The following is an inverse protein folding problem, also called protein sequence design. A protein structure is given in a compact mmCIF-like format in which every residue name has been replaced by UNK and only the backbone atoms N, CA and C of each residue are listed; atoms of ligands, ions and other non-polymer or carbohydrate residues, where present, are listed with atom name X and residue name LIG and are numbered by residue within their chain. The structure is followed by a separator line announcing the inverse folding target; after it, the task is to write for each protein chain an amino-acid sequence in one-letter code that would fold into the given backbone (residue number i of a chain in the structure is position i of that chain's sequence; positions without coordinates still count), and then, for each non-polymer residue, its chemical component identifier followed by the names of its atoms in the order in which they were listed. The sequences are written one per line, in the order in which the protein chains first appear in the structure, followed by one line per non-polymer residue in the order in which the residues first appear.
data_IF_569133599830
#
_entry.id   IF_569133599830
#
_cell.length_a   1.000
_cell.length_b   1.000
_cell.length_c   1.000
_cell.angle_alpha   90.00
_cell.angle_beta   90.00
_cell.angle_gamma   90.00
#
_symmetry.space_group_name_H-M   'P 1'
#
loop_
_entity.id
_entity.type
_entity.pdbx_description
1 polymer ?
#
# COMPACT_ATOMS: atom_id res chain seq x y z
N UNK A 1 14.47 21.14 11.15
CA UNK A 1 14.66 19.57 11.92
C UNK A 1 13.06 18.88 13.04
N UNK A 2 12.14 18.14 12.83
CA UNK A 2 11.01 17.76 13.32
C UNK A 2 11.16 17.15 14.35
N UNK A 3 10.83 17.27 15.36
CA UNK A 3 10.81 16.75 16.80
C UNK A 3 10.67 15.08 16.76
N UNK A 4 11.40 14.18 16.86
CA UNK A 4 10.78 12.89 16.96
C UNK A 4 9.53 12.39 17.78
N UNK A 5 9.78 13.38 18.80
CA UNK A 5 8.12 13.73 19.48
C UNK A 5 7.04 14.12 19.21
N UNK A 6 6.61 15.05 17.55
CA UNK A 6 5.71 15.41 16.61
C UNK A 6 5.53 14.38 16.25
N UNK A 7 6.35 13.85 15.54
CA UNK A 7 6.08 12.27 14.87
C UNK A 7 5.56 11.31 15.48
N UNK A 8 6.42 10.63 16.86
CA UNK A 8 5.35 9.78 17.32
C UNK A 8 4.19 10.20 17.70
N UNK A 9 3.55 11.28 18.12
CA UNK A 9 2.46 11.50 18.78
C UNK A 9 1.48 11.79 17.35
N UNK A 10 1.78 12.07 16.18
CA UNK A 10 1.28 12.01 14.94
C UNK A 10 0.66 10.16 14.47
N UNK A 11 1.75 9.83 15.00
CA UNK A 11 1.80 8.28 14.47
C UNK A 11 0.60 7.44 15.57
N UNK A 12 0.80 8.02 16.97
CA UNK A 12 -0.29 7.60 18.02
C UNK A 12 -1.85 7.60 17.46
N UNK A 13 -2.08 9.28 16.99
CA UNK A 13 -3.54 9.78 16.86
C UNK A 13 -3.86 8.56 15.46
N UNK A 14 -2.76 8.87 14.73
CA UNK A 14 -3.35 7.55 13.49
C UNK A 14 -3.80 6.25 14.23
N UNK A 15 -2.98 5.32 14.92
CA UNK A 15 -2.95 4.13 15.01
C UNK A 15 -4.60 4.58 16.05
N UNK A 16 -4.67 5.05 17.32
CA UNK A 16 -5.75 5.56 17.59
C UNK A 16 -7.10 5.71 16.32
N UNK A 17 -7.13 6.55 15.57
CA UNK A 17 -7.99 6.65 14.86
C UNK A 17 -8.41 5.13 14.42
N UNK A 18 -7.48 4.32 13.76
CA UNK A 18 -7.69 2.67 13.29
C UNK A 18 -9.33 2.54 15.13
N UNK A 19 -8.59 2.28 15.49
CA UNK A 19 -9.69 2.22 16.83
C UNK A 19 -10.68 2.72 17.10
N UNK A 20 -11.10 3.81 17.28
CA UNK A 20 -12.20 5.08 17.48
C UNK A 20 -12.57 5.22 16.25
N UNK A 21 -12.80 5.21 15.20
CA UNK A 21 -13.58 5.64 13.65
C UNK A 21 -14.21 4.98 13.00
N UNK A 22 -14.33 3.41 13.93
CA UNK A 22 -15.30 2.31 13.11
C UNK A 22 -14.78 1.68 12.53
N UNK A 23 -13.90 1.87 11.52
CA UNK A 23 -13.24 0.83 10.62
C UNK A 23 -12.90 -0.53 11.19
N UNK A 24 -12.82 -0.54 12.25
CA UNK A 24 -12.52 -2.08 13.26
C UNK A 24 -13.66 -1.78 14.42
N UNK A 25 -14.93 -3.15 13.76
CA UNK A 25 -16.01 -3.56 15.01
C UNK A 25 -15.93 -4.99 14.87
N UNK A 26 -15.38 -5.71 15.83
CA UNK A 26 -14.47 -4.42 17.23
C UNK A 26 -13.60 -4.02 16.79
N UNK A 27 -13.63 -2.74 17.91
CA UNK A 27 -12.37 -1.95 17.81
C UNK A 27 -10.98 -2.84 18.10
N UNK A 28 -10.95 -4.39 18.34
CA UNK A 28 -9.73 -5.05 18.67
C UNK A 28 -9.16 -5.67 17.43
N UNK A 29 -9.87 -5.56 15.87
CA UNK A 29 -9.53 -5.60 14.99
C UNK A 29 -10.25 -7.60 14.70
N UNK A 30 -10.70 -8.57 15.57
CA UNK A 30 -11.47 -9.61 15.25
C UNK A 30 -11.70 -9.84 14.31
N UNK A 31 -12.62 -8.41 13.73
CA UNK A 31 -13.53 -8.46 12.24
C UNK A 31 -12.66 -8.22 11.46
N UNK A 32 -11.20 -7.91 11.36
CA UNK A 32 -10.39 -6.82 10.16
C UNK A 32 -10.58 -6.02 10.04
N UNK A 33 -10.48 -4.93 9.29
CA UNK A 33 -10.39 -3.61 8.82
C UNK A 33 -11.21 -2.97 7.50
N UNK A 34 -12.13 -2.11 7.65
CA UNK A 34 -12.98 -1.65 6.50
C UNK A 34 -11.94 -0.96 5.56
N UNK A 35 -12.40 -0.81 4.37
CA UNK A 35 -12.03 -0.40 3.79
C UNK A 35 -11.61 0.97 3.57
N UNK A 36 -12.66 1.76 4.25
CA UNK A 36 -12.71 3.15 3.90
C UNK A 36 -14.00 3.75 4.51
N UNK A 37 -13.54 4.95 4.84
CA UNK A 37 -14.70 6.03 5.26
C UNK A 37 -15.16 7.14 4.22
N UNK A 38 -16.43 7.31 3.77
CA UNK A 38 -17.14 8.09 3.03
C UNK A 38 -17.48 9.24 3.03
N UNK A 39 -17.17 10.59 3.34
CA UNK A 39 -17.79 11.81 4.14
C UNK A 39 -18.81 12.07 3.31
N UNK A 40 -20.04 12.40 3.81
CA UNK A 40 -21.74 13.27 2.90
C UNK A 40 -20.79 14.48 2.25
N UNK A 41 -21.65 14.92 1.54
CA UNK A 41 -21.40 16.23 0.94
C UNK A 41 -20.57 15.87 -0.44
N UNK A 42 -20.04 15.21 -1.24
CA UNK A 42 -19.50 14.76 -2.59
C UNK A 42 -20.79 14.30 -3.50
N UNK A 43 -21.62 14.91 -3.52
CA UNK A 43 -22.46 14.26 -3.98
C UNK A 43 -22.43 12.89 -5.03
N UNK A 44 -21.75 13.23 -6.42
CA UNK A 44 -21.30 12.66 -7.48
C UNK A 44 -20.53 11.26 -6.92
N UNK A 45 -19.40 11.93 -6.91
CA UNK A 45 -18.51 10.39 -6.36
C UNK A 45 -19.02 9.28 -5.12
N UNK A 46 -19.87 10.20 -3.73
CA UNK A 46 -20.63 8.86 -3.76
C UNK A 46 -21.99 7.99 -4.30
N UNK A 47 -22.70 8.64 -5.28
CA UNK A 47 -23.53 7.68 -5.93
C UNK A 47 -22.66 7.17 -6.80
N UNK A 48 -21.77 7.41 -7.34
CA UNK A 48 -21.05 6.42 -8.30
C UNK A 48 -20.58 5.43 -7.45
N UNK A 49 -19.96 5.49 -6.27
CA UNK A 49 -18.87 4.71 -5.15
C UNK A 49 -20.35 3.50 -4.66
N UNK A 50 -21.57 4.10 -4.58
CA UNK A 50 -22.74 3.73 -3.73
C UNK A 50 -22.99 2.32 -4.65
N UNK A 51 -23.24 3.19 -5.95
CA UNK A 51 -23.69 2.14 -7.11
C UNK A 51 -22.71 0.94 -7.30
N UNK A 52 -21.69 1.12 -7.48
CA UNK A 52 -19.96 0.19 -7.50
C UNK A 52 -20.20 -0.86 -6.27
N UNK A 53 -19.76 -0.58 -4.76
CA UNK A 53 -19.92 -1.40 -3.70
C UNK A 53 -21.34 -1.80 -3.06
N UNK A 54 -21.99 -2.87 -2.86
CA UNK A 54 -23.46 -3.06 -2.13
C UNK A 54 -23.45 -2.67 -0.42
N UNK A 55 -22.28 -3.08 0.06
CA UNK A 55 -22.19 -2.83 1.19
C UNK A 55 -21.55 -2.01 2.32
N UNK A 56 -22.42 -1.12 2.71
CA UNK A 56 -22.39 0.16 3.49
C UNK A 56 -23.08 0.25 4.87
N UNK A 57 -22.45 0.67 6.02
CA UNK A 57 -23.04 1.24 7.10
C UNK A 57 -22.84 2.50 7.35
N UNK A 58 -24.25 3.13 7.01
CA UNK A 58 -24.62 4.94 6.83
C UNK A 58 -25.13 5.07 8.19
N UNK A 59 -24.15 6.10 8.59
CA UNK A 59 -24.66 7.31 9.77
C UNK A 59 -24.82 8.71 9.07
N UNK A 60 -25.17 9.59 9.78
CA UNK A 60 -25.63 10.99 9.29
C UNK A 60 -24.48 11.48 8.61
N UNK A 61 -23.59 11.82 8.69
CA UNK A 61 -23.02 12.74 8.22
C UNK A 61 -21.65 11.97 7.36
N UNK A 62 -21.29 10.19 7.44
CA UNK A 62 -20.51 9.83 6.92
C UNK A 62 -20.70 8.20 6.72
N UNK A 63 -20.35 7.65 5.98
CA UNK A 63 -20.71 6.02 5.88
C UNK A 63 -19.63 5.00 5.64
N UNK A 64 -19.24 4.38 5.88
CA UNK A 64 -18.31 2.87 5.92
C UNK A 64 -18.47 2.12 5.09
N UNK A 65 -17.60 1.75 3.94
CA UNK A 65 -17.40 0.50 3.29
C UNK A 65 -17.10 -0.26 3.89
N UNK A 66 -18.09 -1.25 3.80
CA UNK A 66 -17.95 -2.44 4.60
C UNK A 66 -16.51 -3.44 4.04
N UNK A 67 -16.60 -3.26 2.50
CA UNK A 67 -15.31 -4.18 2.22
C UNK A 67 -14.17 -4.52 3.03
N UNK A 68 -13.63 -5.93 3.34
CA UNK A 68 -12.38 -5.75 3.89
C UNK A 68 -11.45 -6.28 2.81
N UNK A 69 -10.87 -5.80 2.50
CA UNK A 69 -9.45 -6.32 1.60
C UNK A 69 -8.50 -6.67 1.76
N UNK A 70 -7.88 -8.15 1.78
CA UNK A 70 -6.56 -8.59 2.33
C UNK A 70 -5.49 -7.73 2.16
N UNK A 71 -5.07 -7.40 1.12
CA UNK A 71 -3.88 -6.06 1.48
C UNK A 71 -3.90 -4.75 2.68
N UNK A 72 -5.33 -4.51 2.28
CA UNK A 72 -5.14 -3.00 3.57
C UNK A 72 -5.40 -3.68 4.78
N UNK A 73 -5.56 -4.81 5.33
CA UNK A 73 -5.74 -5.73 6.47
C UNK A 73 -4.50 -6.15 6.79
N UNK A 74 -3.57 -7.01 5.57
CA UNK A 74 -2.17 -7.08 6.24
C UNK A 74 -1.49 -5.54 6.16
N UNK A 75 -1.34 -4.81 5.34
CA UNK A 75 -0.70 -3.63 5.73
C UNK A 75 -1.07 -2.88 7.72
N UNK A 76 -2.47 -2.82 7.64
CA UNK A 76 -2.92 -2.39 8.94
C UNK A 76 -2.26 -3.70 10.06
N UNK A 77 -1.94 -4.81 9.60
CA UNK A 77 -1.41 -5.54 10.84
C UNK A 77 0.04 -5.49 11.06
N UNK A 78 0.55 -5.19 9.89
CA UNK A 78 1.74 -4.77 10.29
C UNK A 78 2.28 -3.42 10.65
N UNK A 79 0.69 -2.53 10.90
CA UNK A 79 1.61 -0.88 11.04
C UNK A 79 1.31 -1.14 12.56
N UNK A 80 0.19 -1.93 13.03
CA UNK A 80 -0.37 -2.58 14.63
C UNK A 80 0.97 -3.00 15.41
N UNK A 81 1.40 -4.15 14.40
CA UNK A 81 3.05 -4.83 15.18
C UNK A 81 4.15 -3.76 15.07
N UNK A 82 4.33 -2.80 14.14
CA UNK A 82 5.37 -2.27 14.29
C UNK A 82 4.96 -0.81 15.85
N UNK A 83 3.86 -0.87 15.35
CA UNK A 83 3.38 0.52 16.38
C UNK A 83 3.58 -0.16 18.22
N UNK A 84 3.18 -2.15 18.38
CA UNK A 84 3.45 -2.44 19.42
C UNK A 84 4.63 -2.11 20.11
N UNK A 85 5.97 -2.22 19.01
CA UNK A 85 7.54 -2.31 19.11
C UNK A 85 7.80 -0.51 19.44
N UNK A 86 7.08 0.26 18.32
CA UNK A 86 7.47 1.67 19.19
C UNK A 86 7.11 2.45 20.25
N UNK A 87 6.05 2.00 20.85
CA UNK A 87 4.82 2.18 21.67
C UNK A 87 5.38 1.48 23.10
N UNK A 88 5.49 0.30 22.89
CA UNK A 88 5.94 -0.68 23.93
C UNK A 88 4.58 -1.23 24.20
N UNK A 89 3.39 -1.41 23.50
CA UNK A 89 1.90 -1.57 23.55
C UNK A 89 1.86 -2.91 23.42
N UNK A 90 1.57 -3.84 24.26
CA UNK A 90 0.91 -5.17 24.20
C UNK A 90 -0.20 -5.31 23.48
N UNK A 91 -1.14 -3.95 23.42
CA UNK A 91 -2.60 -4.21 22.89
C UNK A 91 -2.64 -3.82 21.37
N UNK A 92 -1.50 -3.35 20.56
CA UNK A 92 -1.44 -3.32 19.45
C UNK A 92 -1.02 -4.28 18.59
N UNK A 93 -0.35 -5.00 19.24
CA UNK A 93 0.56 -7.00 19.39
C UNK A 93 -1.03 -7.32 18.90
N UNK A 94 -2.01 -7.53 20.26
CA UNK A 94 -3.17 -8.31 20.07
C UNK A 94 -3.93 -7.93 18.59
N UNK A 95 -4.10 -6.96 18.06
CA UNK A 95 -4.24 -6.18 17.65
C UNK A 95 -3.87 -6.70 16.15
N UNK A 96 -2.77 -6.38 16.10
CA UNK A 96 -2.32 -6.82 14.61
C UNK A 96 -2.47 -8.83 14.33
N UNK A 97 -2.50 -9.28 15.43
CA UNK A 97 -2.49 -10.16 15.71
C UNK A 97 -4.60 -11.09 14.98
N UNK A 98 -5.32 -10.73 15.72
CA UNK A 98 -6.23 -10.39 15.51
C UNK A 98 -6.57 -10.33 13.82
N UNK A 99 -6.46 -9.24 13.71
CA UNK A 99 -6.40 -8.93 12.33
C UNK A 99 -5.99 -10.16 11.45
N UNK A 100 -4.67 -10.71 11.61
CA UNK A 100 -4.32 -11.57 10.99
C UNK A 100 -5.27 -13.28 11.26
N UNK A 101 -5.54 -12.94 12.11
CA UNK A 101 -6.91 -14.33 12.12
C UNK A 101 -8.02 -14.01 11.78
N UNK A 102 -8.43 -13.00 11.17
CA UNK A 102 -9.57 -12.70 10.84
C UNK A 102 -8.86 -12.97 9.03
N UNK A 103 -7.90 -12.79 8.89
CA UNK A 103 -7.27 -13.04 7.44
C UNK A 103 -7.23 -14.24 7.17
N UNK A 104 -6.87 -15.57 7.90
CA UNK A 104 -6.72 -16.66 7.74
C UNK A 104 -7.22 -17.75 8.16
N UNK A 105 -8.66 -17.08 8.70
CA UNK A 105 -9.53 -17.88 9.50
C UNK A 105 -10.81 -17.99 9.76
N UNK A 106 -11.38 -16.64 9.31
CA UNK A 106 -12.56 -15.78 9.05
C UNK A 106 -13.30 -14.86 8.27
N UNK A 107 -12.54 -14.89 7.05
CA UNK A 107 -12.68 -13.97 6.20
C UNK A 107 -13.19 -14.96 5.23
N UNK A 108 -12.52 -15.93 4.78
CA UNK A 108 -13.20 -16.57 3.26
C UNK A 108 -12.13 -16.11 1.83
N UNK A 109 -11.38 -15.06 2.75
CA UNK A 109 -10.68 -14.39 1.25
C UNK A 109 -9.53 -15.17 0.52
N UNK A 110 -8.90 -15.94 1.40
CA UNK A 110 -7.81 -16.87 1.16
C UNK A 110 -8.47 -17.95 0.44
N UNK A 111 -8.06 -18.17 -1.16
CA UNK A 111 -8.10 -19.67 -1.81
C UNK A 111 -7.45 -20.72 -1.14
N UNK A 112 -7.67 -21.00 -0.08
CA UNK A 112 -7.17 -22.52 0.64
C UNK A 112 -7.97 -23.50 0.08
N UNK A 113 -7.38 -24.87 -0.26
CA UNK A 113 -8.03 -25.93 -0.70
C UNK A 113 -8.71 -25.55 -1.71
N UNK A 114 -8.29 -24.39 -3.12
CA UNK A 114 -8.99 -24.11 -4.18
C UNK A 114 -10.23 -23.97 -3.88
N UNK A 115 -10.96 -23.64 -2.90
CA UNK A 115 -12.09 -23.33 -2.79
C UNK A 115 -13.03 -22.73 -4.26
N UNK A 116 -12.18 -21.63 -4.43
CA UNK A 116 -12.07 -20.86 -6.14
C UNK A 116 -11.55 -22.15 -7.32
N UNK A 117 -12.13 -22.55 -7.39
CA UNK A 117 -11.16 -23.94 -8.80
C UNK A 117 -10.92 -23.35 -9.63
N UNK A 118 -10.68 -21.79 -10.31
CA UNK A 118 -10.91 -21.22 -11.34
C UNK A 118 -9.39 -20.18 -10.91
N UNK A 119 -9.18 -20.25 -10.00
CA UNK A 119 -7.64 -19.60 -9.25
C UNK A 119 -6.73 -20.58 -8.85
N UNK A 120 -5.57 -20.28 -8.76
CA UNK A 120 -4.65 -21.35 -7.49
C UNK A 120 -4.89 -21.05 -6.38
N UNK A 121 -4.13 -22.19 -6.09
CA UNK A 121 -4.24 -22.05 -4.29
C UNK A 121 -3.55 -21.12 -3.30
N UNK A 122 -3.87 -20.98 -2.15
CA UNK A 122 -3.31 -19.78 -1.42
C UNK A 122 -2.85 -18.65 -2.17
N UNK A 123 -3.82 -18.20 -3.18
CA UNK A 123 -4.15 -16.84 -3.64
C UNK A 123 -5.71 -16.23 -2.94
N UNK A 124 -5.14 -14.65 -2.88
CA UNK A 124 -6.21 -13.69 -2.33
C UNK A 124 -7.02 -13.37 -3.44
N UNK A 125 -8.49 -13.48 -2.80
CA UNK A 125 -9.60 -12.81 -3.96
C UNK A 125 -9.50 -11.27 -3.15
N UNK A 126 -10.12 -10.28 -3.97
CA UNK A 126 -10.24 -8.24 -3.40
C UNK A 126 -10.67 -8.51 -2.67
N UNK A 127 -11.95 -9.07 -2.33
CA UNK A 127 -12.72 -8.59 -0.41
C UNK A 127 -13.81 -9.71 -0.40
N UNK A 128 -14.12 -9.60 1.11
CA UNK A 128 -14.66 -10.38 1.69
C UNK A 128 -16.33 -10.75 1.03
N UNK A 129 -16.59 -9.76 0.16
CA UNK A 129 -18.81 -9.87 0.13
C UNK A 129 -18.05 -9.97 -1.28
N UNK A 130 -17.09 -9.90 -2.57
CA UNK A 130 -17.62 -10.49 -3.36
C UNK A 130 -17.73 -11.73 -4.01
N UNK A 131 -19.56 -11.70 -4.74
CA UNK A 131 -19.77 -13.15 -4.87
C UNK A 131 -18.91 -13.65 -6.30
N UNK A 132 -18.68 -12.87 -6.91
CA UNK A 132 -18.03 -13.32 -7.50
C UNK A 132 -16.07 -13.20 -7.04
N UNK A 133 -15.39 -13.99 -7.22
CA UNK A 133 -14.11 -13.74 -6.50
C UNK A 133 -13.02 -13.45 -7.96
N UNK A 134 -12.16 -11.93 -7.72
CA UNK A 134 -11.26 -11.36 -8.65
C UNK A 134 -10.44 -11.61 -7.90
N UNK A 135 -8.88 -11.85 -8.83
CA UNK A 135 -7.54 -11.94 -7.93
C UNK A 135 -6.76 -11.01 -9.08
N UNK A 136 -6.06 -9.99 -8.26
CA UNK A 136 -5.41 -8.40 -8.54
C UNK A 136 -3.72 -8.71 -8.24
N UNK A 137 -3.09 -8.47 -9.14
CA UNK A 137 -1.87 -8.60 -9.16
C UNK A 137 -1.04 -7.77 -8.11
N UNK A 138 -1.67 -6.94 -7.46
CA UNK A 138 -1.22 -5.69 -7.14
C UNK A 138 -1.47 -6.11 -5.36
N UNK A 139 -2.40 -6.30 -5.40
CA UNK A 139 -3.53 -6.82 -3.23
C UNK A 139 -2.91 -7.90 -3.49
N UNK A 140 -2.17 -8.94 -4.40
CA UNK A 140 -1.66 -10.00 -3.32
C UNK A 140 -0.16 -9.80 -3.94
N UNK A 141 0.24 -9.13 -4.35
CA UNK A 141 1.61 -8.57 -4.31
C UNK A 141 2.23 -7.73 -2.91
N UNK A 142 0.83 -7.25 -1.97
CA UNK A 142 0.99 -7.15 -1.04
C UNK A 142 0.91 -8.29 -0.02
N UNK A 143 -0.06 -9.00 -0.66
CA UNK A 143 -0.32 -10.71 0.03
C UNK A 143 0.43 -11.23 0.29
N UNK A 144 1.80 -11.46 -0.68
CA UNK A 144 3.03 -12.16 -0.97
C UNK A 144 3.83 -11.10 0.65
N UNK A 145 4.10 -9.90 0.03
CA UNK A 145 5.51 -9.42 0.58
C UNK A 145 5.06 -8.75 2.06
N UNK A 146 4.10 -8.50 2.76
CA UNK A 146 4.01 -8.26 4.05
C UNK A 146 3.89 -9.03 5.05
N UNK A 147 3.13 -10.70 4.44
CA UNK A 147 3.11 -12.24 5.43
C UNK A 147 5.12 -12.66 5.68
N UNK A 148 5.38 -12.50 4.31
CA UNK A 148 7.03 -12.92 4.70
C UNK A 148 7.73 -11.76 5.68
N UNK A 149 7.27 -10.78 5.35
CA UNK A 149 8.14 -9.59 6.39
C UNK A 149 7.32 -10.22 8.18
N UNK A 150 6.49 -10.01 7.93
CA UNK A 150 5.62 -10.37 9.35
C UNK A 150 6.11 -11.64 10.18
N UNK A 151 6.25 -12.27 9.22
CA UNK A 151 6.76 -13.77 9.89
C UNK A 151 8.13 -14.03 9.86
N UNK A 152 9.05 -12.56 9.08
CA UNK A 152 10.70 -12.33 10.51
C UNK A 152 10.46 -12.20 11.69
N UNK A 153 9.61 -11.01 11.13
CA UNK A 153 9.54 -10.16 12.29
C UNK A 153 9.15 -10.19 13.82
N UNK A 154 7.73 -11.78 13.33
CA UNK A 154 7.39 -11.99 14.47
C UNK A 154 7.07 -13.40 14.50
N UNK A 155 7.65 -14.28 15.07
CA UNK A 155 7.82 -15.75 14.82
C UNK A 155 6.66 -16.39 15.24
N UNK A 156 5.85 -16.07 16.15
CA UNK A 156 4.63 -16.70 17.07
C UNK A 156 3.77 -16.39 16.05
N UNK A 157 3.52 -14.94 15.16
CA UNK A 157 2.56 -15.35 13.81
C UNK A 157 3.02 -16.59 12.76
N UNK A 158 4.09 -16.32 12.42
CA UNK A 158 4.13 -17.40 11.91
C UNK A 158 4.01 -19.35 11.97
N UNK A 159 4.38 -19.16 13.75
CA UNK A 159 3.83 -20.43 14.28
C UNK A 159 2.26 -21.01 13.82
N UNK A 160 1.73 -19.54 13.84
CA UNK A 160 -0.01 -19.37 14.34
C UNK A 160 -0.55 -19.85 12.96
N UNK A 161 0.31 -19.10 11.85
CA UNK A 161 -0.57 -18.53 10.56
C UNK A 161 -0.25 -19.54 9.38
N UNK A 162 1.20 -20.01 9.53
CA UNK A 162 2.29 -20.72 8.53
C UNK A 162 2.01 -19.58 7.32
N UNK A 163 2.56 -18.01 7.69
CA UNK A 163 1.89 -17.06 6.56
C UNK A 163 3.38 -17.55 5.41
N UNK A 164 4.35 -17.82 5.70
CA UNK A 164 5.23 -18.26 4.63
C UNK A 164 4.84 -19.33 3.75
N UNK A 165 4.51 -20.50 4.19
CA UNK A 165 4.37 -21.03 2.99
C UNK A 165 3.18 -21.13 2.23
N UNK A 166 2.22 -20.33 2.31
CA UNK A 166 0.84 -19.42 1.74
C UNK A 166 1.51 -18.48 0.78
N UNK A 167 2.35 -17.84 1.18
CA UNK A 167 2.64 -16.53 0.65
C UNK A 167 3.56 -17.00 -0.50
N UNK A 168 4.37 -17.97 -0.19
CA UNK A 168 5.31 -18.67 -1.23
C UNK A 168 4.50 -19.02 -2.08
N UNK A 169 3.78 -20.13 -1.48
CA UNK A 169 2.74 -20.93 -2.60
C UNK A 169 1.85 -19.74 -3.47
N UNK A 170 1.60 -18.43 -3.18
CA UNK A 170 1.09 -17.31 -3.77
C UNK A 170 1.88 -16.69 -4.87
N UNK A 171 3.05 -16.53 -4.44
CA UNK A 171 4.71 -16.03 -4.96
C UNK A 171 4.60 -17.00 -6.54
N UNK A 172 4.19 -17.94 -6.22
CA UNK A 172 4.61 -19.20 -7.58
C UNK A 172 3.21 -18.71 -8.38
N UNK A 173 2.25 -18.89 -7.61
CA UNK A 173 0.95 -18.47 -8.80
C UNK A 173 1.26 -16.94 -9.53
N UNK A 174 1.28 -16.15 -8.74
CA UNK A 174 1.68 -14.84 -9.34
C UNK A 174 2.77 -15.15 -10.43
N UNK A 175 3.78 -16.00 -10.05
CA UNK A 175 5.08 -16.10 -11.20
C UNK A 175 4.14 -16.80 -12.35
N UNK A 176 3.94 -17.88 -12.28
CA UNK A 176 3.23 -18.61 -13.34
C UNK A 176 2.07 -17.77 -14.34
N UNK A 177 1.24 -16.65 -13.78
CA UNK A 177 0.32 -15.62 -14.41
C UNK A 177 1.22 -14.71 -15.16
N UNK A 178 2.25 -14.24 -14.12
CA UNK A 178 2.76 -12.80 -14.53
C UNK A 178 3.91 -13.60 -16.23
N UNK A 179 4.88 -15.02 -16.08
CA UNK A 179 5.25 -15.36 -17.34
C UNK A 179 4.20 -15.51 -18.14
N UNK A 180 3.08 -15.80 -18.39
CA UNK A 180 1.91 -16.09 -19.18
C UNK A 180 2.12 -14.77 -20.02
N UNK A 181 1.53 -13.51 -19.18
CA UNK A 181 0.99 -12.64 -19.43
C UNK A 181 2.02 -11.96 -20.33
N UNK A 182 3.56 -12.04 -19.94
CA UNK A 182 4.80 -11.05 -20.28
C UNK A 182 5.21 -12.09 -22.33
N UNK A 183 4.49 -12.94 -22.17
CA UNK A 183 4.72 -14.08 -23.49
C UNK A 183 3.82 -13.40 -24.61
N UNK A 184 2.89 -12.72 -23.44
CA UNK A 184 1.27 -12.14 -24.70
C UNK A 184 1.98 -10.70 -25.25
N UNK A 185 1.64 -10.83 -26.59
CA UNK A 185 1.90 -9.07 -27.45
C UNK A 185 1.30 -8.23 -26.74
N UNK A 186 0.27 -8.75 -26.25
CA UNK A 186 -0.55 -7.01 -25.58
C UNK A 186 -0.43 -7.56 -24.25
N UNK A 187 0.05 -8.42 -23.69
CA UNK A 187 -0.02 -8.65 -21.87
C UNK A 187 -1.27 -9.23 -21.16
N UNK A 188 -2.34 -9.61 -21.86
CA UNK A 188 -3.87 -9.72 -21.51
C UNK A 188 -3.98 -11.20 -21.39
N UNK A 189 -3.14 -12.13 -21.39
CA UNK A 189 -3.48 -13.96 -20.89
C UNK A 189 -2.85 -13.39 -19.66
N UNK A 190 -3.90 -13.30 -18.21
CA UNK A 190 -3.58 -13.15 -17.04
C UNK A 190 -3.94 -14.50 -16.57
N UNK A 191 -4.27 -15.77 -16.75
CA UNK A 191 -4.88 -17.13 -16.01
C UNK A 191 -5.92 -16.39 -14.80
N UNK A 192 -7.06 -16.08 -15.65
CA UNK A 192 -7.98 -15.70 -14.41
C UNK A 192 -7.48 -14.26 -13.60
N UNK A 193 -6.06 -13.81 -13.51
CA UNK A 193 -6.22 -12.37 -12.77
C UNK A 193 -6.11 -11.48 -13.32
N UNK A 194 -6.96 -9.93 -12.49
CA UNK A 194 -7.09 -9.30 -12.77
C UNK A 194 -5.08 -7.73 -13.06
N UNK A 195 -5.82 -6.89 -13.63
CA UNK A 195 -5.18 -5.71 -13.18
C UNK A 195 -4.06 -5.68 -14.41
N UNK A 196 -4.08 -4.48 -15.14
CA UNK A 196 -3.02 -3.92 -15.97
C UNK A 196 -1.87 -3.65 -16.28
N UNK A 197 -1.18 -4.72 -16.36
CA UNK A 197 0.21 -5.41 -16.05
C UNK A 197 1.33 -4.13 -16.65
N UNK A 198 0.41 -2.99 -17.79
CA UNK A 198 1.97 -2.83 -18.87
C UNK A 198 1.83 -1.40 -17.67
N UNK A 199 1.11 -1.14 -16.33
CA UNK A 199 1.23 0.09 -15.23
C UNK A 199 1.71 -0.84 -14.94
N UNK A 200 2.98 0.21 -13.94
CA UNK A 200 3.68 -0.08 -13.25
C UNK A 200 2.86 -0.59 -11.98
N UNK A 201 1.58 0.07 -11.85
CA UNK A 201 1.17 -0.20 -10.50
C UNK A 201 0.54 -1.57 -10.15
N UNK A 202 0.82 -2.49 -11.40
CA UNK A 202 0.23 -3.88 -11.16
C UNK A 202 1.38 -4.28 -11.28
N UNK A 203 2.55 -4.48 -12.48
CA UNK A 203 3.24 -5.11 -12.52
C UNK A 203 4.61 -4.95 -11.69
N UNK A 204 4.71 -3.57 -11.69
CA UNK A 204 5.70 -2.99 -10.39
C UNK A 204 5.71 -3.70 -8.96
N UNK A 205 4.44 -3.67 -8.80
CA UNK A 205 3.74 -4.70 -7.17
C UNK A 205 4.19 -5.77 -7.47
N UNK A 206 4.05 -6.48 -8.43
CA UNK A 206 4.14 -7.95 -8.75
C UNK A 206 5.83 -8.49 -8.85
N UNK A 207 6.38 -7.54 -9.49
CA UNK A 207 8.14 -7.55 -8.88
C UNK A 207 8.74 -7.33 -7.32
N UNK A 208 7.74 -6.73 -6.54
CA UNK A 208 8.10 -6.22 -5.03
C UNK A 208 7.96 -7.79 -4.74
N UNK A 209 6.83 -8.44 -5.34
CA UNK A 209 6.60 -9.84 -4.29
C UNK A 209 7.10 -11.05 -5.32
N UNK A 210 7.37 -11.10 -6.11
CA UNK A 210 8.83 -12.28 -6.87
C UNK A 210 10.07 -11.67 -5.70
N UNK A 211 10.55 -10.56 -5.95
CA UNK A 211 11.91 -10.05 -4.95
C UNK A 211 11.40 -10.43 -3.66
N UNK A 212 10.61 -10.20 -2.96
CA UNK A 212 9.94 -10.34 -1.60
C UNK A 212 10.35 -12.27 -1.50
N UNK A 213 9.74 -12.81 -2.20
CA UNK A 213 9.65 -14.31 -2.37
C UNK A 213 11.31 -14.95 -2.74
N UNK A 214 12.01 -14.07 -3.16
CA UNK A 214 12.92 -14.94 -3.91
C UNK A 214 14.06 -15.06 -2.62
N UNK A 215 13.90 -13.63 -1.33
CA UNK A 215 14.86 -14.24 -0.42
C UNK A 215 14.26 -15.21 0.27
N UNK A 216 12.98 -15.88 0.72
CA UNK A 216 12.74 -16.84 1.37
C UNK A 216 12.77 -18.13 1.03
N UNK A 217 13.28 -18.13 -0.73
CA UNK A 217 13.12 -19.45 -1.35
C UNK A 217 14.33 -18.97 -2.75
N UNK A 218 15.57 -19.12 -1.96
CA UNK A 218 16.56 -19.07 -3.65
C UNK A 218 16.51 -20.07 -4.20
N UNK A 219 15.81 -21.60 -3.90
CA UNK A 219 16.09 -21.87 -5.46
C UNK A 219 15.25 -21.44 -6.30
N UNK A 220 14.30 -20.82 -6.59
CA UNK A 220 13.41 -20.20 -7.40
C UNK A 220 14.16 -18.75 -7.81
N UNK A 221 15.04 -18.13 -7.10
CA UNK A 221 15.10 -16.86 -7.17
C UNK A 221 15.45 -16.37 -8.16
N UNK A 222 16.73 -17.19 -9.09
CA UNK A 222 16.78 -16.96 -10.33
C UNK A 222 15.59 -16.90 -11.65
N UNK A 223 14.67 -17.59 -11.30
CA UNK A 223 12.90 -17.62 -12.40
C UNK A 223 12.53 -16.49 -11.78
N UNK A 224 12.70 -15.76 -10.62
CA UNK A 224 11.77 -14.54 -10.29
C UNK A 224 12.36 -13.62 -10.61
N UNK A 225 13.95 -13.62 -10.65
CA UNK A 225 14.76 -12.44 -10.99
C UNK A 225 14.58 -12.07 -13.01
N UNK A 226 14.27 -13.15 -13.58
CA UNK A 226 14.23 -13.41 -15.19
C UNK A 226 13.21 -12.53 -15.20
N UNK A 227 11.99 -12.80 -14.75
CA UNK A 227 10.51 -12.37 -15.43
C UNK A 227 10.38 -10.79 -15.01
N UNK A 228 11.98 -10.28 -13.32
CA UNK A 228 11.36 -9.10 -12.92
C UNK A 228 12.60 -8.12 -13.75
N UNK A 229 13.47 -8.86 -14.40
CA UNK A 229 14.62 -8.23 -15.42
C UNK A 229 13.82 -7.99 -16.85
N UNK A 230 12.89 -9.14 -17.04
CA UNK A 230 11.89 -8.22 -18.41
C UNK A 230 10.97 -7.69 -18.34
N UNK A 231 9.83 -7.69 -16.92
CA UNK A 231 9.47 -6.74 -16.82
C UNK A 231 9.45 -4.93 -16.77
N UNK A 232 11.26 -5.24 -15.69
CA UNK A 232 11.74 -3.63 -15.28
C UNK A 232 12.33 -2.97 -17.15
N UNK A 233 12.98 -4.02 -17.54
CA UNK A 233 13.55 -3.37 -18.93
C UNK A 233 12.12 -2.95 -19.84
N UNK A 234 10.81 -2.71 -19.84
CA UNK A 234 10.20 -2.67 -20.45
C UNK A 234 9.58 -1.12 -19.54
N UNK A 235 9.55 -1.18 -18.26
CA UNK A 235 9.08 0.30 -17.63
C UNK A 235 10.49 1.44 -17.85
N UNK A 236 11.54 1.26 -17.56
CA UNK A 236 13.05 1.53 -17.95
C UNK A 236 12.87 2.47 -19.69
N UNK A 237 11.76 2.22 -20.19
CA UNK A 237 11.94 2.55 -21.79
C UNK A 237 12.17 4.09 -21.89
N UNK A 238 11.10 4.75 -21.08
CA UNK A 238 10.82 6.07 -21.11
C UNK A 238 9.82 6.04 -19.15
N UNK A 239 10.62 6.63 -18.16
CA UNK A 239 10.58 6.90 -16.94
C UNK A 239 9.70 7.98 -16.65
N UNK A 240 10.15 8.42 -17.67
CA UNK A 240 9.57 10.39 -17.70
C UNK A 240 8.34 10.08 -18.10
N UNK A 241 7.75 8.81 -19.17
CA UNK A 241 6.12 9.22 -19.68
C UNK A 241 5.50 8.74 -18.42
N UNK A 242 5.64 7.72 -17.70
CA UNK A 242 4.59 7.66 -16.31
C UNK A 242 4.43 8.83 -15.45
N UNK A 243 2.88 8.70 -14.75
CA UNK A 243 2.28 9.57 -13.97
C UNK A 243 3.23 9.42 -12.36
N UNK A 244 3.27 10.68 -11.78
CA UNK A 244 3.74 9.97 -10.65
C UNK A 244 3.55 9.15 -9.69
N UNK A 245 2.47 8.74 -9.44
CA UNK A 245 1.99 7.68 -8.83
C UNK A 245 2.34 6.35 -9.58
N UNK A 246 2.49 6.06 -10.96
CA UNK A 246 3.34 4.71 -11.62
C UNK A 246 4.36 5.07 -11.13
N UNK A 247 5.05 6.41 -11.58
CA UNK A 247 6.77 6.40 -11.02
C UNK A 247 7.14 5.80 -9.49
N UNK A 248 6.33 6.13 -8.44
CA UNK A 248 6.22 5.57 -6.93
C UNK A 248 6.48 4.36 -7.13
N UNK A 249 5.32 3.18 -7.87
CA UNK A 249 4.90 2.10 -7.38
C UNK A 249 6.50 1.35 -8.12
N UNK A 250 6.69 2.06 -9.66
CA UNK A 250 8.22 1.92 -9.94
C UNK A 250 8.94 1.48 -9.61
N UNK A 251 9.34 2.50 -8.32
CA UNK A 251 10.22 2.70 -7.19
C UNK A 251 10.22 1.68 -6.07
N UNK A 252 9.31 1.55 -5.53
CA UNK A 252 9.08 0.35 -4.87
C UNK A 252 9.64 -0.76 -5.76
N UNK A 253 9.12 -1.09 -6.21
CA UNK A 253 9.13 -2.92 -7.19
C UNK A 253 11.07 -2.60 -7.57
N UNK A 254 11.34 -1.42 -7.71
CA UNK A 254 13.02 -1.50 -8.68
C UNK A 254 13.42 -1.55 -6.88
N UNK A 255 13.68 -1.03 -5.78
CA UNK A 255 13.85 -1.30 -4.71
C UNK A 255 13.90 -2.36 -3.90
N UNK A 256 12.82 -3.24 -4.05
CA UNK A 256 12.69 -4.51 -3.50
C UNK A 256 13.50 -5.19 -4.22
N UNK A 257 13.37 -5.02 -5.56
CA UNK A 257 14.57 -5.85 -6.78
C UNK A 257 15.83 -5.15 -6.25
N UNK A 258 16.46 -4.69 -6.30
CA UNK A 258 17.75 -4.19 -6.32
C UNK A 258 18.03 -4.41 -4.61
N UNK A 259 17.34 -4.83 -3.95
CA UNK A 259 17.63 -5.38 -2.32
C UNK A 259 18.05 -6.86 -2.57
N UNK A 260 17.23 -7.65 -2.87
CA UNK A 260 17.28 -8.75 -3.38
C UNK A 260 17.98 -9.46 -3.98
N UNK A 261 18.28 -8.74 -5.45
CA UNK A 261 19.50 -9.30 -6.19
C UNK A 261 20.27 -7.82 -6.59
N UNK A 262 21.06 -8.06 -5.25
CA UNK A 262 21.98 -6.74 -5.66
C UNK A 262 22.87 -6.52 -6.77
N UNK A 263 23.53 -7.60 -6.97
CA UNK A 263 24.38 -8.07 -8.76
C UNK A 263 23.90 -7.51 -9.47
N UNK A 264 22.26 -7.40 -9.62
CA UNK A 264 22.01 -6.79 -10.57
C UNK A 264 21.98 -5.17 -10.88
N UNK A 265 22.73 -4.59 -11.40
CA UNK A 265 23.15 -2.88 -11.41
C UNK A 265 21.66 -2.30 -12.11
N UNK A 266 20.64 -2.87 -12.51
CA UNK A 266 20.36 -2.39 -13.54
C UNK A 266 18.74 -1.84 -12.54
N UNK A 267 18.53 -2.76 -11.44
CA UNK A 267 17.52 -2.72 -10.52
C UNK A 267 17.77 -1.01 -9.86
N UNK A 268 19.13 -1.45 -9.27
CA UNK A 268 19.63 0.12 -8.78
C UNK A 268 19.57 1.28 -9.14
N UNK A 269 20.00 1.08 -10.61
CA UNK A 269 20.23 2.71 -11.45
C UNK A 269 18.54 2.91 -11.80
N UNK A 270 17.78 1.84 -12.06
CA UNK A 270 16.18 2.58 -12.14
C UNK A 270 15.49 2.83 -10.67
N UNK A 271 15.96 2.40 -9.82
CA UNK A 271 15.63 3.09 -8.36
C UNK A 271 16.26 4.53 -8.23
N UNK A 272 17.47 4.62 -8.97
CA UNK A 272 18.17 5.60 -8.62
C UNK A 272 17.77 7.41 -9.29
N UNK A 273 16.72 6.62 -10.77
CA UNK A 273 16.40 7.52 -11.40
C UNK A 273 14.92 7.88 -11.03
N UNK A 274 14.27 6.67 -10.81
CA UNK A 274 13.09 6.97 -10.48
C UNK A 274 12.51 7.82 -9.18
N UNK A 275 13.68 7.89 -7.98
CA UNK A 275 13.76 8.93 -7.13
C UNK A 275 14.21 9.81 -7.31
N UNK A 276 15.40 10.58 -8.40
CA UNK A 276 15.31 11.66 -8.76
C UNK A 276 14.21 12.48 -9.51
N UNK A 277 13.73 11.71 -10.14
CA UNK A 277 12.36 12.09 -10.82
C UNK A 277 11.19 12.87 -10.06
N UNK A 278 11.24 12.12 -8.71
CA UNK A 278 10.19 11.87 -7.72
C UNK A 278 10.75 13.34 -7.40
N UNK A 279 12.27 13.71 -6.80
CA UNK A 279 12.30 14.64 -6.01
C UNK A 279 12.48 15.68 -7.07
N UNK A 280 12.56 15.60 -8.60
CA UNK A 280 12.69 16.78 -9.15
C UNK A 280 11.17 17.39 -9.38
N UNK A 281 9.74 16.73 -9.23
CA UNK A 281 8.68 17.15 -9.06
C UNK A 281 8.65 17.96 -7.94
N UNK A 282 8.70 17.58 -6.81
CA UNK A 282 8.66 18.21 -5.34
C UNK A 282 9.36 19.76 -5.43
N UNK A 283 11.14 19.52 -6.07
CA UNK A 283 11.54 20.69 -5.85
C UNK A 283 10.44 21.95 -7.21
N UNK A 284 10.24 21.07 -8.51
CA UNK A 284 9.90 22.39 -8.78
C UNK A 284 8.11 22.84 -8.25
N UNK A 285 7.51 22.15 -7.45
CA UNK A 285 7.08 22.27 -6.90
C UNK A 285 6.67 22.61 -5.26
N UNK A 286 7.69 23.39 -4.87
CA UNK A 286 7.97 23.71 -3.64
C UNK A 286 7.48 22.90 -2.49
N UNK A 287 8.19 21.71 -2.81
CA UNK A 287 8.23 20.75 -1.22
C UNK A 287 6.63 19.85 -1.73
N UNK A 288 5.95 20.00 -2.70
CA UNK A 288 4.38 19.29 -2.60
C UNK A 288 4.77 18.38 -4.44
N UNK A 289 4.55 16.84 -3.79
CA UNK A 289 4.08 16.64 -5.09
C UNK A 289 2.10 16.78 -5.76
N UNK A 290 2.07 17.13 -6.80
CA UNK A 290 0.99 17.60 -7.31
C UNK A 290 0.54 16.06 -7.40
N UNK A 291 -1.29 16.44 -7.52
CA UNK A 291 -1.53 14.85 -7.87
C UNK A 291 -1.69 15.18 -9.49
N UNK A 292 -1.30 13.88 -9.62
CA UNK A 292 -1.14 13.24 -10.81
C UNK A 292 -1.22 11.65 -11.46
N UNK A 293 -2.88 11.47 -11.63
CA UNK A 293 -3.22 10.52 -11.57
C UNK A 293 -4.40 10.40 -12.69
N UNK A 294 -4.09 9.43 -13.13
CA UNK A 294 -5.68 9.04 -14.61
C UNK A 294 -6.95 9.40 -13.37
N UNK A 295 -6.91 8.77 -12.75
CA UNK A 295 -8.37 8.99 -11.96
C UNK A 295 -8.79 10.39 -11.06
N UNK A 296 -7.69 11.45 -10.43
CA UNK A 296 -7.24 12.08 -10.06
C UNK A 296 -7.52 13.62 -10.38
N UNK A 297 -8.15 14.39 -10.01
CA UNK A 297 -7.94 16.05 -10.94
C UNK A 297 -6.49 16.31 -10.73
N UNK A 298 -5.87 16.71 -11.70
CA UNK A 298 -4.46 17.70 -12.20
C UNK A 298 -4.49 18.82 -11.74
N UNK A 299 -3.58 19.37 -10.57
CA UNK A 299 -3.24 20.49 -10.33
C UNK A 299 -2.45 20.83 -9.37
N UNK A 300 -1.53 21.84 -9.39
CA UNK A 300 0.09 22.42 -8.82
C UNK A 300 -0.54 22.09 -7.33
N UNK A 301 -1.90 22.87 -7.05
CA UNK A 301 -2.14 23.03 -5.53
C UNK A 301 -2.78 21.78 -4.95
N UNK A 302 -3.19 20.75 -5.63
CA UNK A 302 -3.67 19.17 -4.99
C UNK A 302 -2.58 18.21 -4.94
N UNK A 303 -2.77 17.94 -3.38
CA UNK A 303 -2.67 17.10 -3.24
C UNK A 303 -3.39 15.92 -2.87
N UNK A 304 -3.09 15.01 -3.90
CA UNK A 304 -3.57 13.07 -3.34
C UNK A 304 -2.51 12.18 -2.80
N UNK A 305 -3.75 11.83 -2.01
CA UNK A 305 -3.55 11.06 -0.30
C UNK A 305 -3.55 9.16 -0.74
N UNK A 306 -4.55 9.53 -2.36
CA UNK A 306 -4.72 7.96 -2.51
C UNK A 306 -3.86 7.34 -3.63
N UNK A 307 -3.41 8.09 -4.63
CA UNK A 307 -2.91 7.45 -5.63
C UNK A 307 -0.99 7.87 -5.64
N UNK A 308 -0.78 8.82 -4.91
CA UNK A 308 0.55 10.04 -5.73
C UNK A 308 1.07 10.52 -4.44
N UNK A 309 0.79 10.87 -3.50
CA UNK A 309 1.70 10.98 -2.21
C UNK A 309 2.66 9.94 -1.02
N UNK A 310 1.26 9.72 -1.18
CA UNK A 310 1.42 8.37 0.27
C UNK A 310 2.24 7.17 -0.54
N UNK A 311 2.14 7.03 -1.55
CA UNK A 311 3.19 6.09 -1.94
C UNK A 311 4.49 6.40 -2.38
N UNK A 312 4.43 8.04 -3.04
CA UNK A 312 6.04 8.64 -3.14
C UNK A 312 6.61 8.41 -1.59
N UNK A 313 5.54 9.05 -0.72
CA UNK A 313 6.57 9.42 0.65
C UNK A 313 6.83 7.93 1.52
N UNK A 314 6.00 6.67 1.08
CA UNK A 314 6.78 5.34 1.26
C UNK A 314 7.88 4.67 0.63
N UNK A 315 7.87 4.87 -1.06
CA UNK A 315 8.97 4.69 -1.97
C UNK A 315 10.55 5.62 -1.30
N UNK A 316 10.11 6.82 -0.80
CA UNK A 316 11.42 7.85 -0.46
C UNK A 316 11.91 7.09 0.69
N UNK A 317 11.43 6.61 1.45
CA UNK A 317 11.63 6.74 2.73
C UNK A 317 12.10 5.17 2.67
N UNK A 318 11.59 4.16 2.07
CA UNK A 318 12.50 2.89 1.60
C UNK A 318 13.53 3.26 0.59
N UNK A 319 13.66 4.22 -0.36
CA UNK A 319 14.85 4.45 -1.37
C UNK A 319 16.25 4.80 -0.19
N UNK A 320 16.17 5.55 1.01
CA UNK A 320 16.88 5.59 1.75
C UNK A 320 17.63 5.03 2.47
N UNK A 321 17.07 3.74 2.75
CA UNK A 321 18.15 2.26 2.82
C UNK A 321 19.33 2.02 1.99
N UNK A 322 19.08 2.10 0.66
CA UNK A 322 19.67 1.60 -0.46
C UNK A 322 20.41 3.19 -1.05
N UNK A 323 19.77 3.80 -1.35
CA UNK A 323 20.67 5.35 -1.97
C UNK A 323 20.78 6.40 -0.65
N UNK A 324 21.87 6.63 0.02
CA UNK A 324 22.38 7.72 0.81
C UNK A 324 22.67 8.74 0.47
N UNK A 325 21.31 9.58 -0.56
CA UNK A 325 21.53 10.54 -1.50
C UNK A 325 20.49 11.57 -0.20
N UNK A 326 21.47 12.50 0.15
CA UNK A 326 20.83 14.13 0.24
C UNK A 326 19.68 14.67 -0.21
N UNK A 327 19.52 14.88 -1.51
CA UNK A 327 18.30 14.76 -1.99
C UNK A 327 17.04 14.04 -1.57
N UNK A 328 16.85 12.93 -1.74
CA UNK A 328 16.17 11.70 -1.35
C UNK A 328 15.93 11.47 0.14
N UNK A 329 16.49 11.98 1.15
CA UNK A 329 16.33 12.76 2.48
C UNK A 329 15.67 13.99 2.77
N UNK A 330 15.95 14.80 1.82
CA UNK A 330 15.19 16.11 2.27
C UNK A 330 13.63 15.91 1.44
N UNK A 331 13.82 15.33 0.32
CA UNK A 331 12.26 15.42 -0.45
C UNK A 331 11.49 14.76 0.57
N UNK A 332 12.11 13.39 1.46
CA UNK A 332 11.49 12.58 2.61
C UNK A 332 10.76 13.95 3.31
N UNK A 333 11.43 14.13 3.95
CA UNK A 333 11.45 15.33 5.28
C UNK A 333 10.60 16.22 4.93
N UNK A 334 10.83 16.79 3.57
CA UNK A 334 9.87 18.07 3.07
C UNK A 334 8.18 17.54 3.20
N UNK A 335 7.79 16.10 2.83
CA UNK A 335 6.89 15.84 2.74
C UNK A 335 6.24 15.05 3.73
N UNK A 336 7.33 14.87 5.10
CA UNK A 336 6.74 14.34 6.22
C UNK A 336 6.32 15.73 6.81
N UNK A 337 6.89 16.77 6.44
CA UNK A 337 6.47 17.88 7.70
C UNK A 337 5.23 18.37 7.00
N UNK A 338 5.14 18.17 6.06
CA UNK A 338 3.60 18.58 5.46
C UNK A 338 2.44 17.46 5.73
N UNK A 339 2.85 16.18 5.70
CA UNK A 339 1.96 15.14 6.32
C UNK A 339 1.62 15.45 7.93
N UNK A 340 2.49 16.02 8.62
CA UNK A 340 2.30 16.24 9.91
C UNK A 340 1.23 17.42 9.78
N UNK A 341 1.75 18.76 9.47
CA UNK A 341 0.77 19.67 9.57
C UNK A 341 -0.50 19.55 9.18
N UNK A 342 -0.96 18.68 7.81
CA UNK A 342 -2.39 18.20 7.38
C UNK A 342 -2.89 17.25 8.06
N UNK A 343 -2.19 16.33 9.26
CA UNK A 343 -3.16 15.37 9.78
C UNK A 343 -4.65 15.91 10.40
N UNK A 344 -5.91 15.32 9.98
CA UNK A 344 -6.43 15.70 10.52
C UNK A 344 -7.19 15.83 12.00
N UNK A 345 -7.29 16.55 13.04
CA UNK A 345 -7.08 17.03 14.14
C UNK A 345 -8.78 17.39 14.89
N UNK A 346 -9.60 17.22 13.91
CA UNK A 346 -11.15 17.46 14.15
C UNK A 346 -11.30 16.89 15.37
N UNK A 347 -12.38 16.95 16.54
CA UNK A 347 -12.94 16.44 17.38
C UNK A 347 -13.23 15.19 17.43
N UNK A 348 -13.72 14.94 15.91
CA UNK A 348 -14.66 13.35 15.58
C UNK A 348 -14.08 12.54 15.48
N UNK A 349 -14.24 11.35 15.78
CA UNK A 349 -13.87 10.03 16.06
C UNK A 349 -13.36 9.46 14.97
N UNK A 350 -14.40 9.43 13.38
CA UNK A 350 -14.33 9.12 12.32
C UNK A 350 -12.86 10.07 11.61
N UNK A 351 -12.62 11.08 12.34
CA UNK A 351 -11.33 12.27 11.63
C UNK A 351 -10.17 12.15 12.35
N UNK A 352 -10.30 12.00 13.35
CA UNK A 352 -9.45 12.80 14.47
C UNK A 352 -8.01 11.66 14.01
N UNK A 353 -7.37 11.80 13.52
CA UNK A 353 -5.81 10.99 14.03
C UNK A 353 -5.57 10.40 12.20
N UNK A 354 -6.75 10.93 10.97
CA UNK A 354 -6.45 10.28 9.87
C UNK A 354 -5.61 11.18 8.60
N UNK A 355 -5.30 10.95 7.35
CA UNK A 355 -5.30 11.67 6.13
C UNK A 355 -6.61 11.35 5.49
N UNK A 356 -7.31 12.62 5.01
CA UNK A 356 -8.01 12.01 3.88
C UNK A 356 -7.60 11.98 2.59
N UNK A 357 -7.97 11.95 1.58
CA UNK A 357 -7.77 11.69 0.00
C UNK A 357 -7.45 12.78 -0.85
N UNK A 358 -7.49 14.09 -0.49
CA UNK A 358 -7.33 14.97 -1.42
C UNK A 358 -7.12 16.43 -0.04
N UNK A 359 -6.03 17.09 -0.40
CA UNK A 359 -5.79 18.34 -0.05
C UNK A 359 -5.54 19.49 -0.63
N UNK A 360 -5.90 20.43 -0.60
CA UNK A 360 -6.39 21.75 -1.19
C UNK A 360 -5.28 22.55 -0.73
N UNK A 361 -3.93 22.91 -1.28
CA UNK A 361 -2.86 24.02 -0.34
C UNK A 361 -3.20 25.28 -0.56
N UNK A 362 -3.74 25.73 -1.82
CA UNK A 362 -4.37 26.99 -1.94
C UNK A 362 -5.23 27.51 -0.83
N UNK A 363 -6.38 26.62 -0.80
CA UNK A 363 -7.22 26.76 0.37
C UNK A 363 -6.99 26.58 2.03
N UNK A 364 -5.86 25.91 1.83
CA UNK A 364 -5.37 25.08 3.28
C UNK A 364 -6.36 24.10 3.57
N UNK A 365 -6.90 23.65 3.12
CA UNK A 365 -8.30 22.60 3.89
C UNK A 365 -8.34 21.70 3.02
N UNK A 366 -9.19 20.30 3.63
CA UNK A 366 -9.08 19.10 2.83
C UNK A 366 -10.45 19.51 1.85
N UNK A 367 -10.02 19.48 0.55
CA UNK A 367 -10.49 20.25 -0.77
C UNK A 367 -9.98 19.12 -1.93
N UNK A 368 -10.43 19.79 -3.68
CA UNK A 368 -10.71 18.77 -4.37
C UNK A 368 -11.09 17.43 -4.49
N UNK A 369 -11.16 16.63 -5.51
CA UNK A 369 -12.46 15.29 -5.38
C UNK A 369 -11.21 14.82 -6.73
N UNK A 370 -11.53 13.31 -6.50
CA UNK A 370 -11.43 12.35 -7.57
C UNK A 370 -13.23 11.72 -7.59
N UNK A 371 -13.45 11.30 -8.83
CA UNK A 371 -14.60 10.95 -9.30
C UNK A 371 -15.27 9.87 -8.96
N UNK A 372 -14.01 8.98 -8.62
CA UNK A 372 -14.82 7.68 -9.03
C UNK A 372 -14.17 7.08 -6.77
N UNK A 373 -13.28 7.70 -6.31
CA UNK A 373 -12.25 7.06 -5.05
C UNK A 373 -13.31 8.73 -4.26
N UNK A 374 -13.52 9.14 -4.32
CA UNK A 374 -14.45 10.52 -3.56
C UNK A 374 -13.01 11.37 -3.13
N UNK A 375 -12.14 11.60 -3.26
CA UNK A 375 -10.97 12.61 -3.05
C UNK A 375 -10.73 13.16 -1.53
N UNK A 376 -11.34 14.43 -1.32
CA UNK A 376 -11.35 14.39 0.31
C UNK A 376 -12.09 14.10 1.18
N UNK A 377 -12.93 13.82 0.10
CA UNK A 377 -14.61 13.08 1.40
C UNK A 377 -14.22 11.51 1.40
N UNK A 378 -12.84 11.26 0.81
CA UNK A 378 -12.37 9.09 1.21
C UNK A 378 -11.68 9.20 2.32
N UNK A 379 -11.68 8.49 2.71
CA UNK A 379 -10.47 7.94 4.11
C UNK A 379 -9.86 6.55 3.97
N UNK A 380 -9.25 6.36 2.95
CA UNK A 380 -8.64 5.35 3.39
C UNK A 380 -7.95 4.51 4.65
N UNK A 381 -8.35 3.32 4.84
CA UNK A 381 -7.77 2.54 6.24
C UNK A 381 -6.22 2.24 5.18
N UNK A 382 -6.28 1.40 4.51
CA UNK A 382 -4.76 1.03 3.55
C UNK A 382 -3.90 1.97 3.16
N UNK A 383 -4.64 2.28 1.88
CA UNK A 383 -3.46 2.89 0.92
C UNK A 383 -3.07 4.43 1.16
N UNK A 384 -3.72 5.05 1.94
CA UNK A 384 -3.54 6.40 2.44
C UNK A 384 -3.11 6.17 3.67
N UNK A 385 -3.92 5.86 5.16
CA UNK A 385 -3.72 5.84 6.11
C UNK A 385 -2.45 5.12 6.65
N UNK A 386 -2.43 3.59 6.49
CA UNK A 386 -1.36 2.92 6.68
C UNK A 386 0.08 3.27 6.22
N UNK A 387 -0.20 3.51 4.22
CA UNK A 387 1.03 3.55 3.81
C UNK A 387 1.91 4.72 4.52
N UNK A 388 0.97 6.01 4.72
CA UNK A 388 1.94 6.94 5.67
C UNK A 388 2.09 6.45 6.77
N UNK A 389 1.71 6.28 7.88
CA UNK A 389 2.07 5.82 8.99
C UNK A 389 2.78 3.92 9.21
N UNK A 390 3.10 3.81 8.00
CA UNK A 390 4.42 2.59 7.84
C UNK A 390 5.50 3.70 8.21
N UNK A 391 5.66 4.92 6.90
CA UNK A 391 6.78 5.32 6.52
C UNK A 391 6.86 5.87 7.65
N UNK A 392 6.14 6.43 8.77
CA UNK A 392 6.43 7.50 9.65
C UNK A 392 7.32 6.51 10.93
N UNK A 393 6.47 4.91 11.05
CA UNK A 393 7.04 4.14 12.12
C UNK A 393 8.36 3.59 11.47
N UNK A 394 8.88 3.30 10.24
CA UNK A 394 10.06 2.70 9.68
C UNK A 394 10.91 3.62 10.31
N UNK A 395 10.59 5.13 9.99
CA UNK A 395 11.83 6.29 10.12
C UNK A 395 12.14 6.10 11.88
N UNK A 396 10.76 6.11 12.56
CA UNK A 396 10.86 5.98 14.26
C UNK A 396 11.84 5.16 14.72
N UNK A 397 11.55 4.02 13.78
CA UNK A 397 12.52 2.43 14.03
C UNK A 397 13.90 2.64 13.65
N UNK A 398 14.40 3.76 12.70
CA UNK A 398 15.62 3.21 12.04
C UNK A 398 15.74 2.50 10.78
N UNK A 399 14.54 1.88 10.86
CA UNK A 399 14.45 0.65 9.70
C UNK A 399 13.45 1.24 7.97
N UNK A 400 13.76 0.05 7.63
CA UNK A 400 12.80 -0.17 6.63
C UNK A 400 12.37 -1.12 5.74
N UNK A 401 10.85 -0.49 5.24
CA UNK A 401 10.09 -1.95 4.32
C UNK A 401 11.22 -2.94 3.55
N UNK A 402 12.18 -2.44 2.88
CA UNK A 402 12.73 -3.27 2.31
C UNK A 402 14.07 -4.02 2.67
N UNK A 403 14.39 -3.78 3.91
CA UNK A 403 15.62 -4.38 4.61
C UNK A 403 15.27 -5.15 5.50
N UNK A 404 13.79 -5.15 6.33
CA UNK A 404 13.08 -6.07 7.24
C UNK A 404 12.96 -7.28 6.37
#
# INVERSE_FOLDING_TARGET
MLKRSAIRATLRRNLRWFEYSGLMRPADGSWGVAERILLTGNNESMELTFKSFPAWTHHEDYSIMEHRRPDCNFETALLFELGAREFNCPKYHRIAENILNYLYNLSGMLNRNKQYPDFAADVWKWCNIQWRPAVYFDDNAWCISIPLLLARLCPDFEKKFQMRGIALNGADALAEAFATALKSPDWDQQLGWSGKLKLPHWGSLAVMALASAARENPEKSDSYRALAEQYQAYVAKDLSAWNTSEQSYALLGSLFAASSWPHCKDFSRQAEELSALICSHLEQNNGCLPSNHYEAPAGTHLIDLIYTMNWAFLALHSSQALQQKPAVSSAFHKMMELLLQIQDRTPRPELSGCWRGMYDLEQQSWGGGNRYEGGAGSIYSGWTNTTIALALCYFLNGRSLITD
#
